data_IF_535849967570
#
_entry.id   IF_535849967570
#
_cell.length_a   1.000
_cell.length_b   1.000
_cell.length_c   1.000
_cell.angle_alpha   90.00
_cell.angle_beta   90.00
_cell.angle_gamma   90.00
#
_symmetry.space_group_name_H-M   'P 1'
#
loop_
_entity.id
_entity.type
_entity.pdbx_description
1 polymer ?
#
# COMPACT_ATOMS: atom_id res chain seq x y z
N UNK A 1 11.32 16.85 6.64
CA UNK A 1 9.98 17.61 6.97
C UNK A 1 10.02 18.08 5.27
N UNK A 2 8.63 17.61 4.39
CA UNK A 2 8.40 17.87 3.32
C UNK A 2 7.07 18.82 2.87
N UNK A 3 7.09 19.46 1.83
CA UNK A 3 6.60 20.70 1.58
C UNK A 3 5.85 20.44 0.30
N UNK A 4 4.65 20.97 -0.34
CA UNK A 4 4.03 20.44 -1.42
C UNK A 4 2.97 21.44 -1.91
N UNK A 5 3.29 22.10 -2.65
CA UNK A 5 2.40 22.77 -3.76
C UNK A 5 1.99 22.56 -5.11
N UNK A 6 0.36 22.42 -5.46
CA UNK A 6 -0.09 22.06 -6.67
C UNK A 6 -0.83 23.04 -7.90
N UNK A 7 -0.74 22.86 -8.47
CA UNK A 7 -1.64 23.73 -9.65
C UNK A 7 -2.77 24.13 -9.41
N UNK A 8 -3.41 23.26 -8.50
CA UNK A 8 -4.90 23.48 -7.97
C UNK A 8 -4.57 24.39 -7.03
N UNK A 9 -3.75 24.70 -6.97
CA UNK A 9 -3.65 25.55 -5.32
C UNK A 9 -3.60 24.97 -4.04
N UNK A 10 -3.43 23.76 -3.97
CA UNK A 10 -3.30 22.76 -3.02
C UNK A 10 -2.13 23.18 -2.18
N UNK A 11 -1.89 23.02 -0.83
CA UNK A 11 -0.70 22.57 -0.41
C UNK A 11 -1.12 21.95 0.87
N UNK A 12 0.05 21.36 0.89
CA UNK A 12 0.56 20.22 1.98
C UNK A 12 1.56 20.25 2.77
N UNK A 13 1.99 19.56 3.80
CA UNK A 13 2.60 19.08 4.56
C UNK A 13 2.96 17.75 5.16
N UNK A 14 4.05 16.85 4.88
CA UNK A 14 4.65 15.89 5.01
C UNK A 14 5.24 15.74 6.15
N UNK A 15 5.34 15.82 7.53
CA UNK A 15 6.30 14.72 8.42
C UNK A 15 6.68 13.78 8.13
N UNK A 16 8.11 13.67 8.99
CA UNK A 16 8.52 11.86 8.86
C UNK A 16 9.84 12.00 10.07
N UNK A 17 9.38 11.41 11.44
CA UNK A 17 10.49 11.12 12.46
C UNK A 17 10.59 9.72 12.20
N UNK A 18 11.93 9.45 12.83
CA UNK A 18 12.28 8.38 13.10
C UNK A 18 13.11 7.82 14.55
N UNK A 19 12.65 6.89 15.55
CA UNK A 19 13.79 6.77 16.31
C UNK A 19 14.21 5.55 16.56
N UNK A 20 15.62 5.46 16.25
CA UNK A 20 16.49 3.71 15.97
C UNK A 20 17.30 3.76 17.49
N UNK A 21 16.55 2.51 17.84
CA UNK A 21 17.31 1.66 18.83
C UNK A 21 18.00 0.65 18.81
N UNK A 22 19.23 0.53 18.85
CA UNK A 22 20.30 -0.44 19.21
C UNK A 22 19.93 -1.75 20.27
N UNK A 23 19.13 -2.53 20.29
CA UNK A 23 18.84 -3.34 21.38
C UNK A 23 20.27 -4.33 21.87
N UNK A 24 21.01 -4.86 20.61
CA UNK A 24 22.06 -5.43 20.81
C UNK A 24 23.02 -5.38 19.50
N UNK A 25 23.89 -5.80 19.17
CA UNK A 25 25.08 -6.13 18.50
C UNK A 25 24.03 -6.31 17.40
N UNK A 26 23.81 -7.35 16.87
CA UNK A 26 22.26 -7.99 16.12
C UNK A 26 21.25 -7.32 15.93
N UNK A 27 20.31 -6.62 16.83
CA UNK A 27 19.05 -6.28 17.07
C UNK A 27 19.03 -4.88 17.09
N UNK A 28 17.77 -4.19 16.19
CA UNK A 28 17.98 -2.98 16.03
C UNK A 28 16.19 -2.63 15.85
N UNK A 29 15.78 -2.07 16.62
CA UNK A 29 14.26 -1.32 16.78
C UNK A 29 14.52 0.29 16.13
N UNK A 30 13.58 -0.17 15.47
CA UNK A 30 13.08 1.64 14.48
C UNK A 30 11.58 1.67 15.54
N UNK A 31 11.40 3.12 15.65
CA UNK A 31 10.15 3.56 15.75
C UNK A 31 9.70 4.41 14.57
N UNK A 32 8.72 5.00 14.34
CA UNK A 32 8.62 5.39 12.84
C UNK A 32 6.97 6.18 12.78
N UNK A 33 7.06 7.41 12.78
CA UNK A 33 5.74 8.19 12.47
C UNK A 33 6.15 8.96 11.46
N UNK A 34 5.30 8.86 10.31
CA UNK A 34 5.04 9.70 9.19
C UNK A 34 3.72 10.20 9.10
N UNK A 35 3.67 11.15 7.80
CA UNK A 35 2.15 11.49 7.40
C UNK A 35 2.26 11.52 5.75
N UNK A 36 1.54 10.91 5.02
CA UNK A 36 1.51 11.53 3.24
C UNK A 36 0.17 11.98 3.54
N UNK A 37 0.18 12.13 1.50
CA UNK A 37 -1.28 12.54 1.28
C UNK A 37 -1.59 12.20 -0.23
N UNK A 38 -2.46 12.28 -0.48
CA UNK A 38 -2.29 12.04 -2.42
C UNK A 38 -3.62 12.95 -3.10
N UNK A 39 -3.50 13.55 -3.87
CA UNK A 39 -4.35 14.83 -4.19
C UNK A 39 -5.22 14.78 -5.23
N UNK A 40 -6.66 15.09 -5.62
CA UNK A 40 -7.55 14.43 -6.17
C UNK A 40 -6.54 14.38 -7.70
N UNK A 41 -7.27 13.42 -8.78
CA UNK A 41 -7.07 13.64 -10.28
C UNK A 41 -7.81 14.13 -10.92
N UNK A 42 -7.78 14.51 -11.95
CA UNK A 42 -8.50 15.45 -12.99
C UNK A 42 -10.12 14.81 -13.54
N UNK A 43 -9.98 13.71 -13.19
CA UNK A 43 -11.49 13.03 -13.16
C UNK A 43 -12.62 13.16 -11.90
N UNK A 44 -12.06 13.08 -10.68
CA UNK A 44 -12.30 13.49 -9.75
C UNK A 44 -12.87 15.07 -9.49
N UNK A 45 -11.85 15.84 -9.89
CA UNK A 45 -12.05 17.37 -9.80
C UNK A 45 -13.52 17.96 -11.16
N UNK A 46 -13.05 16.84 -12.42
CA UNK A 46 -13.76 18.07 -13.34
C UNK A 46 -14.32 16.91 -14.31
N UNK A 47 -14.55 15.63 -13.87
CA UNK A 47 -15.27 14.99 -14.81
C UNK A 47 -16.86 15.06 -14.41
N UNK A 48 -17.37 15.70 -14.76
CA UNK A 48 -19.20 15.45 -15.21
C UNK A 48 -19.67 15.58 -16.78
N UNK A 49 -21.12 14.79 -16.20
CA UNK A 49 -21.80 14.21 -17.85
C UNK A 49 -23.06 14.56 -16.85
N UNK A 50 -24.17 14.27 -17.74
CA UNK A 50 -25.80 14.77 -17.82
C UNK A 50 -26.59 14.24 -18.82
N UNK A 51 -27.40 12.57 -18.07
CA UNK A 51 -27.68 11.70 -18.77
C UNK A 51 -29.31 12.10 -18.85
N UNK A 52 -30.30 11.42 -19.41
CA UNK A 52 -31.50 11.71 -19.06
C UNK A 52 -31.84 11.22 -17.62
N UNK A 53 -32.82 12.07 -16.94
CA UNK A 53 -33.25 11.91 -15.65
C UNK A 53 -32.53 10.07 -14.62
N UNK A 54 -33.31 9.28 -15.36
CA UNK A 54 -33.26 7.67 -15.22
C UNK A 54 -31.90 6.83 -15.18
N UNK A 55 -31.06 7.53 -16.27
CA UNK A 55 -29.39 6.99 -16.58
C UNK A 55 -28.45 7.44 -15.77
N UNK A 56 -29.01 8.65 -14.84
CA UNK A 56 -28.31 8.92 -14.14
C UNK A 56 -27.05 10.10 -14.42
N UNK A 57 -26.51 11.19 -13.80
CA UNK A 57 -25.41 12.51 -13.78
C UNK A 57 -24.47 12.16 -12.78
N UNK A 58 -23.37 13.02 -13.41
CA UNK A 58 -22.34 13.13 -12.13
C UNK A 58 -21.88 14.93 -12.54
N UNK A 59 -21.63 15.49 -11.16
CA UNK A 59 -21.12 16.71 -11.48
C UNK A 59 -19.61 16.72 -10.60
N UNK A 60 -19.40 18.19 -11.04
CA UNK A 60 -17.79 18.33 -10.90
C UNK A 60 -17.73 18.62 -9.44
N UNK A 61 -16.34 18.44 -8.50
CA UNK A 61 -16.36 19.19 -7.45
C UNK A 61 -14.52 19.92 -7.32
N UNK A 62 -14.29 20.97 -8.10
CA UNK A 62 -13.09 21.27 -7.81
C UNK A 62 -12.39 21.73 -6.54
N UNK A 63 -13.19 21.72 -5.42
CA UNK A 63 -13.56 22.10 -4.01
C UNK A 63 -12.68 20.86 -3.31
N UNK A 64 -12.37 19.78 -3.87
CA UNK A 64 -12.05 18.90 -3.40
C UNK A 64 -10.81 18.87 -2.61
N UNK A 65 -10.53 18.45 -1.44
CA UNK A 65 -9.13 18.61 -0.43
C UNK A 65 -8.45 17.11 -0.90
N UNK A 66 -6.95 17.06 -0.26
CA UNK A 66 -6.28 16.09 0.04
C UNK A 66 -6.45 14.84 0.21
N UNK A 67 -6.53 13.34 0.10
CA UNK A 67 -6.75 12.32 1.57
C UNK A 67 -5.34 12.61 1.88
N UNK A 68 -5.36 12.06 3.27
CA UNK A 68 -4.16 11.85 4.18
C UNK A 68 -4.05 10.79 5.08
N UNK A 69 -3.11 10.51 5.20
CA UNK A 69 -2.84 9.04 5.86
C UNK A 69 -1.50 9.03 6.82
N UNK A 70 -1.90 8.69 8.02
CA UNK A 70 -1.00 8.80 9.23
C UNK A 70 0.02 7.86 9.79
N UNK A 71 0.72 7.25 9.74
CA UNK A 71 1.40 6.20 10.03
C UNK A 71 2.05 6.03 11.13
N UNK A 72 1.78 4.91 11.98
CA UNK A 72 3.13 4.72 13.25
C UNK A 72 3.29 3.07 12.95
N UNK A 73 4.74 3.16 12.79
CA UNK A 73 5.08 2.02 12.86
C UNK A 73 6.25 1.52 13.03
N UNK A 74 6.32 0.17 13.92
CA UNK A 74 7.43 -0.23 14.94
C UNK A 74 7.92 -1.72 14.04
N UNK A 75 9.52 -1.30 13.97
CA UNK A 75 10.13 -2.23 13.17
C UNK A 75 11.44 -3.04 14.02
N UNK A 76 11.23 -4.14 14.09
CA UNK A 76 12.65 -4.96 14.50
C UNK A 76 13.27 -6.11 13.30
N UNK A 77 14.71 -4.80 13.25
CA UNK A 77 15.56 -5.98 12.04
C UNK A 77 16.61 -6.49 13.19
N UNK A 78 17.07 -7.75 12.79
CA UNK A 78 17.88 -9.20 13.51
C UNK A 78 18.55 -9.44 12.34
N UNK A 79 19.60 -8.92 12.74
CA UNK A 79 21.24 -9.44 12.08
C UNK A 79 21.67 -11.05 12.44
N UNK A 80 21.45 -12.09 11.18
CA UNK A 80 21.89 -13.23 11.41
C UNK A 80 23.39 -13.83 11.28
N UNK A 81 24.09 -12.71 11.60
CA UNK A 81 25.97 -12.20 11.32
C UNK A 81 25.98 -12.00 9.64
N UNK A 82 26.37 -12.71 9.11
CA UNK A 82 27.36 -12.11 7.54
C UNK A 82 26.58 -13.04 7.01
N UNK A 83 25.23 -14.25 7.32
CA UNK A 83 24.51 -14.93 6.81
C UNK A 83 22.81 -14.88 6.33
N UNK A 84 22.93 -13.78 6.80
CA UNK A 84 21.66 -13.20 6.52
C UNK A 84 21.00 -11.74 7.50
N UNK A 85 19.35 -11.71 7.23
CA UNK A 85 18.79 -10.88 8.28
C UNK A 85 16.87 -10.93 8.40
N UNK A 86 16.97 -11.18 9.29
CA UNK A 86 15.15 -11.15 9.46
C UNK A 86 14.58 -9.66 9.85
N UNK A 87 13.55 -9.04 9.45
CA UNK A 87 12.66 -7.86 9.72
C UNK A 87 11.18 -8.41 10.46
N UNK A 88 10.34 -7.72 11.48
CA UNK A 88 9.17 -7.54 11.54
C UNK A 88 8.87 -6.52 11.91
N UNK A 89 7.70 -6.29 11.13
CA UNK A 89 7.22 -5.13 11.54
C UNK A 89 5.88 -4.83 11.67
N UNK A 90 4.96 -4.03 13.10
CA UNK A 90 3.90 -3.56 12.76
C UNK A 90 3.30 -2.70 13.05
N UNK A 91 2.25 -2.17 12.27
CA UNK A 91 2.09 -0.66 11.62
C UNK A 91 0.81 -0.40 11.88
N UNK A 92 0.18 1.17 11.85
CA UNK A 92 -1.27 1.33 12.33
C UNK A 92 -0.99 2.37 11.17
N UNK A 93 -2.06 2.60 10.15
CA UNK A 93 -2.76 3.66 9.52
C UNK A 93 -4.29 3.95 9.62
N UNK A 94 -3.96 5.57 9.84
CA UNK A 94 -4.90 5.87 9.88
C UNK A 94 -5.04 7.35 8.58
N UNK A 95 -6.21 6.99 8.11
CA UNK A 95 -6.90 7.64 6.89
C UNK A 95 -8.06 8.46 6.72
N UNK A 96 -8.08 9.33 6.12
CA UNK A 96 -8.79 10.38 6.26
C UNK A 96 -9.05 11.35 4.82
N UNK A 97 -10.33 11.87 5.14
CA UNK A 97 -10.83 12.79 4.12
C UNK A 97 -10.84 11.92 2.95
N UNK A 98 -10.71 10.61 2.54
CA UNK A 98 -10.83 9.89 1.38
C UNK A 98 -11.78 10.20 0.61
N UNK A 99 -11.21 10.32 -0.60
CA UNK A 99 -12.41 10.76 -1.73
C UNK A 99 -13.33 9.90 -2.18
N UNK A 100 -14.67 9.63 -1.87
CA UNK A 100 -15.64 8.71 -2.20
C UNK A 100 -16.39 9.72 -3.53
N UNK A 101 -17.03 8.68 -4.47
CA UNK A 101 -18.43 8.89 -5.16
C UNK A 101 -19.46 9.06 -4.32
N UNK A 102 -20.57 9.63 -4.27
CA UNK A 102 -21.80 9.54 -3.85
C UNK A 102 -22.81 10.52 -4.59
N UNK A 103 -24.09 10.09 -3.76
CA UNK A 103 -24.91 10.89 -4.93
C UNK A 103 -25.20 11.37 -3.57
N UNK A 104 -25.87 13.40 -4.29
CA UNK A 104 -26.16 14.33 -4.10
C UNK A 104 -27.07 14.00 -3.63
N UNK A 105 -27.39 15.01 -2.52
CA UNK A 105 -28.70 14.56 -1.33
C UNK A 105 -29.90 15.20 -2.28
N UNK A 106 -29.88 16.40 -2.48
CA UNK A 106 -31.03 17.05 -3.59
C UNK A 106 -31.10 16.61 -5.00
N UNK A 107 -29.79 16.48 -5.90
CA UNK A 107 -29.67 16.07 -6.77
C UNK A 107 -29.65 14.75 -7.79
N UNK A 108 -29.78 14.32 -6.72
CA UNK A 108 -29.11 12.58 -7.10
C UNK A 108 -28.38 12.52 -8.22
N UNK A 109 -28.09 13.25 -8.25
CA UNK A 109 -26.41 13.29 -9.09
C UNK A 109 -24.52 12.79 -8.39
N UNK A 110 -24.34 12.26 -9.04
CA UNK A 110 -22.97 11.42 -8.33
C UNK A 110 -21.92 12.35 -8.49
N UNK A 111 -21.28 12.98 -7.67
CA UNK A 111 -20.31 13.99 -7.09
C UNK A 111 -19.22 13.40 -5.84
N UNK A 112 -18.05 13.43 -6.55
CA UNK A 112 -16.92 13.12 -4.93
C UNK A 112 -16.94 13.69 -4.20
N UNK A 113 -16.56 13.70 -2.86
CA UNK A 113 -16.07 14.17 -1.41
C UNK A 113 -15.26 13.55 -0.78
N UNK A 114 -14.60 14.24 0.23
CA UNK A 114 -13.72 13.78 1.08
C UNK A 114 -14.30 13.16 2.19
N UNK A 115 -15.14 12.27 2.13
CA UNK A 115 -15.87 11.91 3.63
C UNK A 115 -15.70 10.29 4.22
N UNK A 116 -14.87 9.77 3.85
CA UNK A 116 -14.73 8.52 3.96
C UNK A 116 -13.35 8.72 5.34
N UNK A 117 -13.54 7.84 5.97
CA UNK A 117 -12.23 7.43 6.67
C UNK A 117 -12.14 6.42 6.91
N UNK A 118 -10.65 5.50 7.26
CA UNK A 118 -10.40 4.33 7.23
C UNK A 118 -8.98 4.48 7.89
N UNK A 119 -9.43 2.99 8.95
CA UNK A 119 -8.19 2.43 10.16
C UNK A 119 -7.40 1.27 9.35
N UNK A 120 -6.35 0.99 9.28
CA UNK A 120 -5.87 -0.41 8.63
C UNK A 120 -4.50 -0.78 9.94
N UNK A 121 -4.42 -2.08 10.08
CA UNK A 121 -3.76 -2.41 11.18
C UNK A 121 -2.94 -3.47 10.64
N UNK A 122 -1.50 -3.68 10.67
CA UNK A 122 -1.29 -5.06 10.30
C UNK A 122 0.00 -5.29 11.14
N UNK A 123 0.96 -7.04 10.31
CA UNK A 123 2.22 -7.18 10.52
C UNK A 123 2.57 -7.59 9.61
N UNK A 124 3.65 -7.29 9.38
CA UNK A 124 5.19 -8.24 8.15
C UNK A 124 5.83 -8.67 9.05
N UNK A 125 6.35 -9.67 8.31
CA UNK A 125 7.81 -10.56 8.49
C UNK A 125 8.31 -10.90 7.52
N UNK A 126 9.61 -10.65 7.43
CA UNK A 126 10.74 -11.18 6.15
C UNK A 126 11.80 -12.08 6.55
N UNK A 127 12.15 -12.88 6.10
CA UNK A 127 13.80 -13.49 6.62
C UNK A 127 14.11 -13.77 5.38
N UNK A 128 15.57 -13.05 4.97
CA UNK A 128 16.13 -13.92 3.89
C UNK A 128 17.82 -14.70 4.74
N UNK A 129 18.61 -15.41 4.30
CA UNK A 129 19.32 -16.28 5.10
C UNK A 129 20.04 -17.14 3.46
N UNK A 130 21.53 -17.10 3.99
CA UNK A 130 22.55 -17.79 3.09
C UNK A 130 22.19 -19.29 4.05
N UNK A 131 21.91 -20.13 3.02
CA UNK A 131 22.25 -21.62 3.85
C UNK A 131 23.47 -22.32 3.58
N UNK A 132 23.49 -23.80 3.61
CA UNK A 132 24.83 -24.28 3.13
C UNK A 132 24.95 -24.78 1.83
N UNK A 133 25.48 -25.02 1.14
CA UNK A 133 25.95 -25.25 -0.33
C UNK A 133 25.99 -23.83 -0.74
N UNK A 134 25.76 -22.45 -0.87
CA UNK A 134 25.74 -21.35 -1.18
C UNK A 134 24.29 -20.96 -1.33
N UNK A 135 23.02 -21.59 -1.32
CA UNK A 135 22.05 -21.55 -1.62
C UNK A 135 20.99 -20.37 -0.59
N UNK A 136 20.26 -19.62 -1.30
CA UNK A 136 19.60 -18.65 -0.57
C UNK A 136 18.19 -18.56 0.10
N UNK A 137 17.44 -18.87 1.13
CA UNK A 137 16.38 -18.82 1.19
C UNK A 137 15.42 -17.63 1.41
N UNK A 138 14.59 -17.15 1.03
CA UNK A 138 13.57 -15.76 1.15
C UNK A 138 12.56 -16.31 1.90
N UNK A 139 11.65 -16.11 2.65
CA UNK A 139 10.46 -16.25 3.39
C UNK A 139 10.35 -14.75 3.29
N UNK A 140 8.76 -15.04 3.21
CA UNK A 140 7.70 -13.27 3.85
C UNK A 140 6.58 -13.71 4.07
N UNK A 141 5.87 -12.73 5.18
CA UNK A 141 4.63 -13.42 5.72
C UNK A 141 4.23 -11.64 6.26
N UNK A 142 2.64 -11.51 5.63
CA UNK A 142 1.71 -10.51 5.90
C UNK A 142 0.59 -10.62 6.27
N UNK A 143 0.09 -10.12 7.34
CA UNK A 143 -1.03 -9.78 8.10
C UNK A 143 -1.84 -8.61 7.93
N UNK A 144 -2.95 -8.61 7.23
CA UNK A 144 -3.27 -6.72 7.32
C UNK A 144 -5.19 -7.09 7.64
N UNK A 145 -5.74 -6.14 8.62
CA UNK A 145 -7.27 -5.81 8.75
C UNK A 145 -7.09 -4.47 8.82
N UNK A 146 -8.68 -3.89 8.26
CA UNK A 146 -9.15 -2.70 7.72
C UNK A 146 -10.23 -2.72 8.28
N UNK A 147 -10.57 -1.12 9.00
CA UNK A 147 -12.49 -0.99 9.10
C UNK A 147 -12.56 0.30 8.61
N UNK A 148 -13.57 0.76 8.32
CA UNK A 148 -13.84 2.02 7.99
C UNK A 148 -14.69 2.88 9.22
N UNK A 149 -14.04 3.86 8.95
CA UNK A 149 -14.13 4.45 10.15
C UNK A 149 -15.12 5.80 10.61
N UNK A 150 -16.73 5.30 9.63
CA UNK A 150 -18.09 5.68 9.50
C UNK A 150 -18.55 4.99 9.69
N UNK A 151 -19.28 4.53 11.18
CA UNK A 151 -20.67 3.63 11.45
C UNK A 151 -21.29 3.92 10.48
N UNK A 152 -21.51 4.69 9.06
CA UNK A 152 -22.39 5.23 8.42
C UNK A 152 -21.54 4.80 6.90
N UNK A 153 -22.93 3.74 6.33
CA UNK A 153 -22.29 3.12 5.15
C UNK A 153 -21.93 4.33 4.48
N UNK A 154 -20.88 4.02 3.94
CA UNK A 154 -19.88 4.83 2.74
C UNK A 154 -19.27 3.45 1.63
N UNK A 155 -20.99 3.63 0.70
CA UNK A 155 -21.34 3.22 -0.29
C UNK A 155 -19.63 2.91 -1.32
N UNK A 156 -18.68 2.19 -1.09
CA UNK A 156 -17.99 1.62 -2.60
C UNK A 156 -18.75 1.47 -3.58
N UNK A 157 -19.44 2.04 -4.29
CA UNK A 157 -19.71 2.14 -5.90
C UNK A 157 -18.84 1.65 -6.71
N UNK A 158 -18.81 0.38 -7.08
CA UNK A 158 -18.16 -0.03 -8.18
C UNK A 158 -19.34 0.80 -9.25
N UNK A 159 -18.92 0.95 -10.83
CA UNK A 159 -19.51 1.11 -11.91
C UNK A 159 -21.13 -0.11 -11.88
N UNK A 160 -22.25 0.49 -12.06
CA UNK A 160 -22.83 -1.09 -11.98
C UNK A 160 -23.14 -1.76 -13.37
N UNK A 161 -22.33 -3.31 -13.14
CA UNK A 161 -23.08 -4.33 -13.96
C UNK A 161 -23.16 -5.31 -12.55
N UNK A 162 -24.34 -5.59 -12.95
CA UNK A 162 -25.55 -6.50 -12.66
C UNK A 162 -26.00 -6.76 -10.86
N UNK A 163 -27.53 -6.87 -10.68
CA UNK A 163 -28.04 -6.78 -9.29
C UNK A 163 -27.98 -7.37 -8.58
N UNK A 164 -27.01 -7.61 -7.39
CA UNK A 164 -27.51 -8.19 -6.00
C UNK A 164 -28.08 -7.42 -4.83
N UNK A 165 -29.10 -8.00 -4.74
CA UNK A 165 -29.86 -7.73 -3.17
C UNK A 165 -28.60 -7.88 -2.11
N UNK A 166 -28.83 -6.62 -1.52
CA UNK A 166 -28.09 -6.51 -0.47
C UNK A 166 -28.21 -6.07 0.98
N UNK A 167 -28.44 -6.69 1.83
CA UNK A 167 -28.29 -7.10 3.80
C UNK A 167 -27.46 -5.35 3.59
N UNK A 168 -27.63 -4.66 4.53
CA UNK A 168 -26.27 -3.86 4.93
C UNK A 168 -26.02 -4.37 6.32
N UNK A 169 -24.87 -5.10 5.30
CA UNK A 169 -23.53 -5.22 6.82
C UNK A 169 -22.88 -4.47 6.70
N UNK A 170 -22.65 -4.15 7.96
CA UNK A 170 -21.40 -3.08 8.44
C UNK A 170 -20.03 -3.57 7.92
N UNK A 171 -19.52 -2.68 7.43
CA UNK A 171 -18.16 -2.66 6.16
C UNK A 171 -17.08 -2.97 7.02
N UNK A 172 -17.11 -4.61 7.64
CA UNK A 172 -15.91 -5.08 7.75
C UNK A 172 -14.79 -6.01 6.66
N UNK A 173 -14.29 -5.41 6.07
CA UNK A 173 -13.08 -5.61 4.90
C UNK A 173 -12.72 -6.73 5.80
N UNK A 174 -12.67 -8.19 4.97
CA UNK A 174 -12.02 -9.37 5.42
C UNK A 174 -9.80 -9.41 5.49
N UNK A 175 -10.15 -9.86 6.79
CA UNK A 175 -8.35 -9.64 7.27
C UNK A 175 -7.55 -10.37 5.76
N UNK A 176 -6.37 -9.58 5.05
CA UNK A 176 -6.01 -10.20 3.93
C UNK A 176 -4.20 -10.85 4.85
N UNK A 177 -4.30 -12.20 3.96
CA UNK A 177 -3.15 -13.10 4.78
C UNK A 177 -2.62 -13.14 3.06
N UNK A 178 -0.89 -13.07 3.38
CA UNK A 178 0.20 -13.68 2.50
C UNK A 178 0.87 -13.94 2.74
N UNK A 179 1.62 -15.17 2.22
CA UNK A 179 3.04 -15.75 2.14
C UNK A 179 3.57 -16.03 0.98
N UNK A 180 4.70 -16.18 1.32
CA UNK A 180 5.22 -16.75 0.03
C UNK A 180 6.86 -16.96 0.38
N UNK A 181 7.40 -18.22 0.02
CA UNK A 181 8.58 -18.95 0.41
C UNK A 181 9.03 -19.06 -1.01
N UNK A 182 10.57 -18.68 -1.22
CA UNK A 182 11.44 -18.60 -2.32
C UNK A 182 12.27 -19.39 -2.06
N UNK A 183 13.29 -20.86 -2.36
CA UNK A 183 14.51 -21.00 -2.47
C UNK A 183 15.41 -21.24 -3.79
N UNK A 184 16.66 -20.02 -3.91
CA UNK A 184 17.61 -19.75 -4.80
C UNK A 184 18.89 -20.90 -4.82
N UNK A 185 18.47 -21.77 -5.47
CA UNK A 185 20.21 -22.71 -5.88
C UNK A 185 21.30 -21.56 -6.12
N UNK A 186 22.16 -21.94 -5.19
CA UNK A 186 23.71 -20.93 -5.92
C UNK A 186 23.84 -20.90 -7.75
N UNK A 187 24.25 -19.65 -7.91
CA UNK A 187 24.32 -19.58 -9.04
C UNK A 187 25.73 -20.28 -9.43
N UNK A 188 25.56 -21.64 -10.08
CA UNK A 188 26.79 -22.45 -10.56
C UNK A 188 27.41 -21.87 -11.33
N UNK A 189 28.24 -21.18 -11.51
CA UNK A 189 29.08 -20.89 -12.74
C UNK A 189 29.99 -22.08 -13.33
N UNK A 190 29.03 -21.68 -14.19
CA UNK A 190 29.37 -23.38 -15.35
C UNK A 190 30.86 -22.98 -15.72
N UNK A 191 31.49 -24.50 -15.12
CA UNK A 191 32.99 -24.47 -15.85
C UNK A 191 33.12 -24.73 -16.70
N UNK A 192 33.20 -23.54 -17.89
CA UNK A 192 33.10 -23.27 -18.85
C UNK A 192 34.63 -23.84 -19.34
N UNK A 193 34.81 -25.53 -20.11
CA UNK A 193 35.10 -26.31 -20.62
C UNK A 193 36.88 -25.59 -20.69
N UNK A 194 37.59 -26.41 -20.10
CA UNK A 194 39.17 -26.64 -20.25
C UNK A 194 39.38 -27.15 -22.07
N UNK A 195 39.63 -25.90 -22.96
CA UNK A 195 40.11 -26.07 -23.98
C UNK A 195 41.37 -27.44 -24.31
N UNK A 196 40.72 -28.42 -24.88
CA UNK A 196 41.47 -29.17 -25.37
C UNK A 196 42.92 -29.01 -26.35
N UNK A 197 43.89 -28.92 -26.37
CA UNK A 197 44.83 -27.83 -27.55
C UNK A 197 44.71 -28.72 -28.79
N UNK A 198 44.07 -27.98 -29.94
CA UNK A 198 44.47 -28.28 -31.32
C UNK A 198 43.05 -28.04 -31.97
N UNK A 199 42.21 -27.25 -31.76
CA UNK A 199 41.11 -27.23 -32.95
C UNK A 199 41.27 -25.92 -33.44
N UNK A 200 41.39 -25.73 -34.74
CA UNK A 200 41.51 -24.47 -35.67
C UNK A 200 40.15 -23.71 -35.58
N UNK A 201 40.25 -22.15 -35.53
CA UNK A 201 39.32 -21.57 -35.91
C UNK A 201 38.14 -21.33 -37.41
N UNK A 202 36.80 -21.65 -37.77
CA UNK A 202 36.47 -21.22 -38.52
C UNK A 202 36.15 -19.60 -38.96
N UNK A 203 36.46 -19.29 -40.04
CA UNK A 203 36.61 -17.87 -40.73
C UNK A 203 35.11 -17.65 -40.07
#
# INVERSE_FOLDING_TARGET
MRHDRHSTGTRSTSPRAALLYKLTPADTVKLIYGTSFRVPNAYELYYAYSLPVEAGSQITNPDLGHERIRTVETVLEHALGSAGHATFSVFQYDMRGLITQQADEETGALVFRNVAQARATGAEAALERLIGGGARVRASYARQRSHDGNGAAGQFAAPPGQAQRRRAARGQYPARRRSAVHVLAPDRACPHRRLLPGQPDPW
#
